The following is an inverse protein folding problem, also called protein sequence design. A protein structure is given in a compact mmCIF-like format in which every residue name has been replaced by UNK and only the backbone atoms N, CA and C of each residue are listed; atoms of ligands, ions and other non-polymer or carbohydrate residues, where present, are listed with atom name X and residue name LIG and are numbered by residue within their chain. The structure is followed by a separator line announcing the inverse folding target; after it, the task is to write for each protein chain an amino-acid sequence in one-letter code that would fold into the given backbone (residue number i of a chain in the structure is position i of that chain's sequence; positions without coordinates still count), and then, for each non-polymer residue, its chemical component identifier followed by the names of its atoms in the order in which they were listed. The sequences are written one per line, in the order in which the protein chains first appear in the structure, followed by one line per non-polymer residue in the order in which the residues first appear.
data_IF_271187329194
#
_entry.id   IF_271187329194
#
_cell.length_a   1.000
_cell.length_b   1.000
_cell.length_c   1.000
_cell.angle_alpha   90.00
_cell.angle_beta   90.00
_cell.angle_gamma   90.00
#
_symmetry.space_group_name_H-M   'P 1'
#
loop_
_entity.id
_entity.type
_entity.pdbx_description
1 polymer ?
#
# COMPACT_ATOMS: atom_id res chain seq x y z
N UNK A 1 -3.86 6.06 -12.96
CA UNK A 1 -4.19 5.08 -13.11
C UNK A 1 -3.82 4.44 -14.24
N UNK A 2 -4.10 5.30 -15.44
CA UNK A 2 -3.27 5.07 -17.16
C UNK A 2 -1.67 4.85 -17.34
N UNK A 3 -0.81 4.95 -16.73
CA UNK A 3 0.56 4.55 -16.93
C UNK A 3 0.88 3.02 -16.90
N UNK A 4 -0.10 2.18 -14.79
CA UNK A 4 0.01 1.22 -14.58
C UNK A 4 -0.36 0.62 -15.59
N UNK A 5 -1.81 0.56 -16.18
CA UNK A 5 -2.14 -0.24 -17.29
C UNK A 5 -1.30 -0.72 -18.30
N UNK A 6 -0.52 0.75 -19.13
CA UNK A 6 0.35 0.15 -19.67
C UNK A 6 1.23 -0.97 -19.71
N UNK A 7 1.97 -0.43 -18.00
CA UNK A 7 3.16 -1.53 -17.44
C UNK A 7 2.45 -3.10 -17.22
N UNK A 8 1.08 -3.34 -16.95
CA UNK A 8 0.79 -4.29 -16.30
C UNK A 8 0.81 -5.11 -17.32
N UNK A 9 -0.21 -4.46 -18.89
CA UNK A 9 0.02 -4.71 -20.31
C UNK A 9 1.33 -5.53 -20.86
N UNK A 10 2.70 -4.68 -20.80
CA UNK A 10 4.05 -5.12 -20.53
C UNK A 10 4.10 -6.22 -20.22
N UNK A 11 4.56 -5.87 -18.53
CA UNK A 11 4.77 -6.98 -17.86
C UNK A 11 3.92 -8.64 -18.20
N UNK A 12 2.98 -8.72 -18.50
CA UNK A 12 1.77 -9.77 -18.51
C UNK A 12 2.70 -10.13 -20.12
N UNK A 13 2.05 -9.61 -21.26
CA UNK A 13 2.69 -9.95 -22.74
C UNK A 13 3.83 -10.62 -22.39
N UNK A 14 4.97 -9.82 -21.97
CA UNK A 14 6.36 -10.20 -22.46
C UNK A 14 7.05 -11.71 -21.76
N UNK A 15 5.91 -12.14 -20.66
CA UNK A 15 6.05 -12.88 -19.57
C UNK A 15 7.40 -12.51 -18.51
N UNK A 16 7.33 -11.24 -18.17
CA UNK A 16 8.33 -11.05 -17.54
C UNK A 16 8.62 -11.45 -16.12
N UNK A 17 7.17 -12.22 -15.47
CA UNK A 17 7.64 -12.70 -14.35
C UNK A 17 8.20 -14.06 -14.06
N UNK A 18 8.00 -14.80 -15.51
CA UNK A 18 8.74 -16.20 -15.74
C UNK A 18 10.27 -15.85 -15.91
N UNK A 19 10.07 -14.73 -16.76
CA UNK A 19 12.14 -14.38 -17.16
C UNK A 19 12.81 -14.14 -15.87
N UNK A 20 12.12 -13.49 -14.71
CA UNK A 20 13.07 -12.83 -13.36
C UNK A 20 12.55 -14.02 -12.63
N UNK A 21 11.83 -15.36 -12.86
CA UNK A 21 11.82 -16.24 -11.49
C UNK A 21 13.10 -17.36 -12.39
N UNK A 22 13.34 -17.77 -13.26
CA UNK A 22 14.33 -18.12 -14.25
C UNK A 22 15.72 -17.14 -13.94
N UNK A 23 15.66 -16.34 -13.75
CA UNK A 23 16.70 -15.45 -13.32
C UNK A 23 16.66 -15.37 -11.67
N UNK A 24 16.18 -16.29 -10.96
CA UNK A 24 15.89 -16.29 -9.53
C UNK A 24 15.74 -15.19 -8.81
N UNK A 25 14.83 -14.46 -9.26
CA UNK A 25 14.24 -13.05 -8.42
C UNK A 25 12.48 -13.31 -8.82
N UNK A 26 11.76 -12.94 -8.12
CA UNK A 26 10.36 -12.87 -7.97
C UNK A 26 9.96 -11.70 -7.88
N UNK A 27 8.73 -11.25 -8.75
CA UNK A 27 7.95 -10.33 -8.82
C UNK A 27 6.84 -9.94 -7.92
N UNK A 28 7.24 -9.11 -6.94
CA UNK A 28 6.12 -8.60 -6.05
C UNK A 28 5.24 -7.55 -6.63
N UNK A 29 4.15 -7.52 -6.02
CA UNK A 29 3.31 -6.25 -6.57
C UNK A 29 2.74 -5.76 -5.21
N UNK A 30 3.02 -3.93 -5.00
CA UNK A 30 2.11 -3.75 -4.15
C UNK A 30 0.97 -3.09 -4.48
N UNK A 31 -0.18 -3.22 -4.08
CA UNK A 31 -1.62 -2.82 -4.46
C UNK A 31 -1.97 -1.58 -2.89
N UNK A 32 -2.29 -0.66 -3.63
CA UNK A 32 -2.64 -0.24 -2.29
C UNK A 32 -4.71 0.11 -2.37
N UNK A 33 -5.21 -0.20 -1.60
CA UNK A 33 -6.67 0.10 -1.06
C UNK A 33 -6.96 1.27 -0.49
N UNK A 34 -7.61 2.28 -0.96
CA UNK A 34 -7.48 3.42 -0.20
C UNK A 34 -9.28 3.97 -0.02
N UNK A 35 -9.30 3.98 1.60
CA UNK A 35 -10.65 4.11 2.11
C UNK A 35 -11.35 5.39 1.48
N UNK A 36 -12.59 5.76 2.11
CA UNK A 36 -13.19 6.92 1.79
C UNK A 36 -13.91 6.73 0.43
N UNK A 37 -14.20 7.80 -0.25
CA UNK A 37 -14.40 8.21 -1.43
C UNK A 37 -14.18 7.18 -2.74
N UNK A 38 -12.49 6.87 -2.52
CA UNK A 38 -11.95 6.04 -3.49
C UNK A 38 -12.22 4.26 -3.14
N UNK A 39 -13.01 3.99 -2.00
CA UNK A 39 -12.83 3.02 -1.90
C UNK A 39 -13.11 1.31 -2.72
N UNK A 40 -14.22 1.81 -3.66
CA UNK A 40 -14.82 1.08 -4.60
C UNK A 40 -13.45 0.76 -5.71
N UNK A 41 -13.37 2.11 -5.60
CA UNK A 41 -12.40 2.03 -7.09
C UNK A 41 -11.06 1.49 -6.68
N UNK A 42 -10.79 1.46 -5.61
CA UNK A 42 -9.07 1.10 -5.57
C UNK A 42 -9.87 -1.10 -4.88
N UNK A 43 -10.68 -1.16 -4.58
CA UNK A 43 -10.98 -2.32 -4.29
C UNK A 43 -11.11 -3.43 -6.09
N UNK A 44 -11.80 -2.39 -7.23
CA UNK A 44 -12.49 -3.02 -8.39
C UNK A 44 -10.76 -2.80 -9.08
N UNK A 45 -9.60 -1.95 -8.78
CA UNK A 45 -8.38 -1.91 -9.44
C UNK A 45 -7.70 -3.10 -9.07
N UNK A 46 -7.71 -3.29 -7.83
CA UNK A 46 -7.03 -4.38 -7.01
C UNK A 46 -7.80 -5.85 -7.57
N UNK A 47 -8.81 -6.14 -7.50
CA UNK A 47 -9.42 -7.29 -8.04
C UNK A 47 -8.97 -7.62 -9.74
N UNK A 48 -9.15 -6.00 -9.99
CA UNK A 48 -9.08 -6.17 -11.65
C UNK A 48 -7.62 -6.78 -12.02
N UNK A 49 -6.54 -6.31 -11.05
CA UNK A 49 -4.64 -6.29 -11.58
C UNK A 49 -5.25 -7.58 -11.34
N UNK A 50 -5.20 -8.35 -9.61
CA UNK A 50 -5.02 -9.45 -9.15
C UNK A 50 -5.22 -10.74 -10.06
N UNK A 51 -6.21 -10.65 -10.72
CA UNK A 51 -7.05 -11.50 -12.11
C UNK A 51 -5.88 -11.68 -13.51
N UNK A 52 -5.48 -10.46 -13.66
CA UNK A 52 -4.79 -9.97 -14.59
C UNK A 52 -3.24 -10.33 -15.13
N UNK A 53 -2.68 -10.88 -13.56
CA UNK A 53 -1.32 -11.08 -13.71
C UNK A 53 -1.67 -12.86 -12.95
N UNK A 54 -0.29 -13.58 -13.63
CA UNK A 54 -0.24 -15.36 -13.63
C UNK A 54 0.01 -15.38 -12.14
N UNK A 55 -0.16 -16.59 -11.96
CA UNK A 55 -0.42 -17.48 -10.38
C UNK A 55 0.72 -16.91 -9.47
N UNK A 56 2.17 -16.90 -10.18
CA UNK A 56 3.22 -16.57 -9.82
C UNK A 56 3.98 -15.35 -8.79
N UNK A 57 2.84 -14.37 -9.30
CA UNK A 57 3.36 -13.04 -9.00
C UNK A 57 2.47 -12.83 -7.51
N UNK A 58 3.16 -12.70 -6.87
CA UNK A 58 3.18 -12.35 -5.13
C UNK A 58 2.39 -10.93 -5.07
N UNK A 59 1.49 -10.88 -4.39
CA UNK A 59 1.20 -9.14 -3.68
C UNK A 59 1.04 -8.84 -2.61
N UNK A 60 1.36 -7.67 -2.45
CA UNK A 60 1.18 -7.10 -1.14
C UNK A 60 0.18 -6.06 -0.97
N UNK A 61 -0.77 -5.98 -0.10
CA UNK A 61 -1.64 -5.01 0.17
C UNK A 61 -1.86 -3.67 0.93
N UNK A 62 -1.51 -2.66 0.48
CA UNK A 62 -1.27 -1.60 1.67
C UNK A 62 -3.10 -1.25 1.96
N UNK A 63 -3.46 -1.37 2.89
CA UNK A 63 -5.10 -0.52 3.15
C UNK A 63 -4.85 0.91 3.74
N UNK A 64 -4.96 1.58 2.77
CA UNK A 64 -5.13 3.38 3.21
C UNK A 64 -5.74 3.58 3.72
N UNK A 65 -6.00 3.92 5.02
CA UNK A 65 -7.23 4.65 6.02
C UNK A 65 -6.87 5.81 6.46
N UNK A 66 -6.00 6.63 5.82
CA UNK A 66 -5.76 8.04 5.83
C UNK A 66 -6.53 8.72 5.78
N UNK A 67 -7.90 8.47 4.18
CA UNK A 67 -8.95 8.69 3.72
C UNK A 67 -10.11 8.88 3.84
N UNK A 68 -10.07 8.05 5.16
CA UNK A 68 -11.26 7.08 5.73
C UNK A 68 -11.10 5.86 6.44
N UNK A 69 -12.10 5.11 6.76
CA UNK A 69 -12.52 3.51 6.72
C UNK A 69 -12.55 2.67 5.54
N UNK A 70 -12.12 1.57 5.71
CA UNK A 70 -11.74 0.64 4.74
C UNK A 70 -12.97 -0.69 5.36
N UNK A 71 -14.00 0.03 4.51
CA UNK A 71 -15.39 -0.98 5.37
C UNK A 71 -16.68 -0.55 4.09
N UNK A 72 -17.17 -1.63 3.09
CA UNK A 72 -17.66 -1.58 2.49
C UNK A 72 -19.34 -2.46 2.86
N UNK A 73 -20.56 -1.73 2.82
CA UNK A 73 -21.42 -2.55 3.51
C UNK A 73 -21.48 -3.34 4.69
N UNK A 74 -20.52 -2.58 6.08
CA UNK A 74 -20.65 -3.17 6.93
C UNK A 74 -19.05 -4.41 7.17
N UNK A 75 -18.49 -4.52 6.24
CA UNK A 75 -17.58 -5.56 5.63
C UNK A 75 -16.12 -4.68 6.04
N UNK A 76 -15.04 -4.87 6.60
CA UNK A 76 -13.84 -4.60 6.43
C UNK A 76 -13.10 -5.41 5.36
N UNK A 77 -12.32 -5.01 4.52
CA UNK A 77 -11.36 -5.87 3.78
C UNK A 77 -11.13 -7.33 3.20
N UNK A 78 -11.03 -7.93 4.48
CA UNK A 78 -10.75 -9.12 4.99
C UNK A 78 -12.22 -10.01 4.64
N UNK A 79 -13.53 -9.28 4.88
CA UNK A 79 -14.93 -10.01 4.66
C UNK A 79 -14.93 -9.75 3.05
N UNK A 80 -14.65 -8.80 2.32
CA UNK A 80 -15.05 -8.64 0.85
C UNK A 80 -14.65 -9.67 -0.11
N UNK A 81 -15.31 -9.65 -0.75
CA UNK A 81 -15.29 -10.73 -1.99
C UNK A 81 -14.08 -10.83 -2.46
N UNK A 82 -13.18 -9.75 -2.91
CA UNK A 82 -12.02 -9.31 -3.54
C UNK A 82 -11.32 -9.74 -2.90
N UNK A 83 -10.93 -9.86 -1.26
CA UNK A 83 -9.82 -10.31 -0.57
C UNK A 83 -10.44 -12.13 -0.36
N UNK A 84 -11.29 -12.32 0.39
CA UNK A 84 -12.06 -13.95 -0.09
C UNK A 84 -11.09 -14.75 -1.23
N UNK A 85 -11.62 -14.48 -2.31
CA UNK A 85 -11.37 -14.99 -3.59
C UNK A 85 -10.57 -14.88 -4.30
N UNK A 86 -9.13 -14.41 -3.31
CA UNK A 86 -7.76 -14.00 -3.81
C UNK A 86 -6.53 -14.17 -3.00
N UNK A 87 -7.35 -14.10 -1.42
CA UNK A 87 -5.79 -14.65 -0.70
C UNK A 87 -4.91 -14.87 -0.13
N UNK A 88 -4.92 -15.93 -1.19
CA UNK A 88 -4.17 -17.11 -1.58
C UNK A 88 -2.64 -16.45 -1.93
N UNK A 89 -3.19 -15.33 -3.11
CA UNK A 89 -2.08 -14.81 -3.59
C UNK A 89 -1.60 -13.62 -3.05
N UNK A 90 -2.05 -13.50 -1.57
CA UNK A 90 -1.54 -11.96 -1.04
C UNK A 90 -0.90 -12.39 0.15
N UNK A 91 0.49 -12.24 0.10
CA UNK A 91 1.29 -13.01 1.11
C UNK A 91 1.66 -11.64 2.88
N UNK A 92 1.45 -10.70 2.17
CA UNK A 92 1.26 -9.83 3.57
C UNK A 92 0.32 -8.33 3.26
N UNK A 93 -0.70 -8.00 4.40
CA UNK A 93 -0.88 -6.71 4.67
C UNK A 93 -0.20 -5.86 5.36
N UNK A 94 -0.61 -4.43 4.56
CA UNK A 94 0.55 -3.12 5.64
C UNK A 94 -0.73 -2.11 5.73
N UNK A 95 -0.76 -1.87 6.45
CA UNK A 95 -2.15 -0.46 7.22
C UNK A 95 -1.48 0.44 7.09
N UNK A 96 -1.94 1.68 6.95
CA UNK A 96 -1.60 2.97 7.46
C UNK A 96 -3.03 3.57 7.82
N UNK A 97 -2.89 3.52 8.76
CA UNK A 97 -4.35 4.19 10.02
C UNK A 97 -5.14 5.28 9.64
N UNK A 98 -6.22 5.39 9.87
CA UNK A 98 -6.55 6.41 10.64
C UNK A 98 -6.25 7.37 11.61
N UNK A 99 -5.23 8.41 11.28
CA UNK A 99 -4.86 9.27 12.33
C UNK A 99 -5.77 10.62 12.49
N UNK A 100 -5.90 11.12 13.88
CA UNK A 100 -6.69 11.88 14.58
C UNK A 100 -6.21 13.33 13.94
N UNK A 101 -7.05 13.54 12.74
CA UNK A 101 -6.79 14.57 12.25
C UNK A 101 -6.30 16.31 12.85
N UNK A 102 -6.56 16.35 14.47
CA UNK A 102 -6.05 17.44 15.19
C UNK A 102 -4.48 17.42 15.82
N UNK A 103 -3.86 16.30 15.51
CA UNK A 103 -2.99 15.54 15.90
C UNK A 103 -1.65 15.00 14.63
N UNK A 104 -1.78 13.59 14.55
CA UNK A 104 -0.64 12.90 13.95
C UNK A 104 -1.26 13.08 12.20
N UNK A 105 -2.70 13.22 12.35
CA UNK A 105 -3.28 13.18 10.55
C UNK A 105 -2.62 14.80 10.50
N UNK A 106 -3.34 15.73 10.63
CA UNK A 106 -2.57 17.14 9.85
C UNK A 106 -1.15 16.89 9.78
N UNK A 107 -0.22 16.95 10.46
CA UNK A 107 1.27 16.68 10.55
C UNK A 107 1.74 15.70 9.35
N UNK A 108 1.05 14.98 8.83
CA UNK A 108 1.15 13.50 8.31
C UNK A 108 0.72 14.47 6.53
N UNK A 109 -0.35 15.24 6.74
CA UNK A 109 -1.12 15.97 5.60
C UNK A 109 0.05 16.93 5.22
N UNK A 110 -0.02 17.90 6.23
CA UNK A 110 0.91 18.91 5.72
C UNK A 110 2.61 18.37 5.44
N UNK A 111 3.28 17.20 6.08
CA UNK A 111 4.61 16.84 5.35
C UNK A 111 4.05 16.61 3.57
N UNK A 112 2.85 16.35 3.35
CA UNK A 112 2.34 15.06 2.54
C UNK A 112 2.46 16.53 1.18
N UNK A 113 1.41 17.36 1.45
CA UNK A 113 1.66 19.01 1.18
C UNK A 113 2.74 19.43 0.52
N UNK A 114 3.39 19.11 1.27
CA UNK A 114 5.16 20.13 1.46
C UNK A 114 5.58 19.12 0.50
N UNK A 115 5.51 18.10 -0.05
CA UNK A 115 5.97 17.17 -0.52
C UNK A 115 7.49 16.62 -0.21
N UNK A 116 7.44 16.37 1.53
CA UNK A 116 8.40 16.07 1.61
C UNK A 116 8.59 14.27 2.01
N UNK A 117 9.37 14.02 2.02
CA UNK A 117 9.93 12.61 2.57
C UNK A 117 9.93 13.05 3.95
N UNK A 118 9.75 11.75 5.01
CA UNK A 118 9.80 11.67 6.55
C UNK A 118 10.93 11.83 6.88
N UNK A 119 11.78 11.57 6.45
CA UNK A 119 13.57 11.78 6.92
C UNK A 119 13.84 13.80 6.36
N UNK A 120 13.44 14.13 5.23
CA UNK A 120 13.67 15.76 5.46
C UNK A 120 12.85 16.35 6.24
N UNK A 121 11.34 15.80 6.38
CA UNK A 121 10.38 16.39 7.89
C UNK A 121 11.41 16.38 8.86
N UNK A 122 11.60 15.21 9.02
CA UNK A 122 12.28 15.07 10.31
C UNK A 122 13.60 15.94 11.03
N UNK A 123 14.38 15.94 9.83
CA UNK A 123 15.61 16.92 9.23
C UNK A 123 15.09 18.16 9.89
N UNK A 124 13.98 18.84 9.30
CA UNK A 124 14.11 20.05 9.46
C UNK A 124 14.02 20.94 10.73
N UNK A 125 14.88 21.81 10.86
CA UNK A 125 14.84 21.97 12.13
C UNK A 125 13.23 23.34 12.33
N UNK A 126 12.90 23.72 11.42
CA UNK A 126 11.57 25.08 11.30
C UNK A 126 10.58 24.26 11.79
N UNK A 127 10.78 22.61 11.46
CA UNK A 127 9.21 22.33 11.89
C UNK A 127 9.42 22.20 13.26
N UNK A 128 8.02 21.93 13.99
CA UNK A 128 8.11 21.93 15.95
C UNK A 128 8.79 20.28 15.97
N UNK A 129 9.38 20.41 17.03
CA UNK A 129 10.41 19.12 17.53
C UNK A 129 9.20 17.80 18.27
N UNK A 130 7.53 18.34 18.35
CA UNK A 130 6.10 17.32 18.68
C UNK A 130 6.04 17.14 17.29
N UNK A 131 5.94 17.98 16.48
CA UNK A 131 5.63 17.40 14.91
C UNK A 131 6.71 16.66 14.38
N UNK A 132 8.07 16.77 14.31
CA UNK A 132 8.75 15.70 13.57
C UNK A 132 8.96 14.23 14.81
N UNK A 133 8.51 14.46 15.66
CA UNK A 133 8.24 13.23 16.74
C UNK A 133 7.25 12.26 16.24
N UNK A 134 5.94 13.22 15.98
CA UNK A 134 5.04 12.10 15.70
C UNK A 134 5.14 11.56 14.30
N UNK A 135 6.04 12.33 13.14
CA UNK A 135 6.28 11.60 12.18
C UNK A 135 6.83 10.54 11.87
N UNK A 136 8.19 10.84 13.40
CA UNK A 136 9.25 9.74 12.89
C UNK A 136 8.18 8.33 13.38
N UNK A 137 6.85 8.60 14.70
CA UNK A 137 6.30 7.20 14.82
C UNK A 137 5.81 6.77 14.00
N UNK A 138 5.13 7.60 13.29
CA UNK A 138 4.44 7.21 11.79
C UNK A 138 5.31 6.39 10.65
N UNK A 139 6.54 6.67 10.68
CA UNK A 139 7.57 6.53 10.35
C UNK A 139 8.25 5.02 10.76
N UNK A 140 8.54 4.77 11.95
CA UNK A 140 8.84 3.82 11.94
C UNK A 140 7.50 2.40 12.05
N UNK A 141 6.54 3.15 12.48
CA UNK A 141 5.55 1.95 12.00
C UNK A 141 4.93 1.41 11.60
N UNK A 142 4.78 2.15 10.35
CA UNK A 142 5.05 1.92 8.66
C UNK A 142 6.45 0.71 8.31
N UNK A 143 7.47 1.05 8.62
CA UNK A 143 8.82 0.98 8.45
C UNK A 143 8.95 -0.59 8.73
N UNK A 144 8.12 -1.10 10.30
CA UNK A 144 8.29 -1.90 11.01
C UNK A 144 7.07 -3.08 10.39
N UNK A 145 6.21 -2.68 10.02
CA UNK A 145 5.17 -3.33 8.95
C UNK A 145 5.41 -4.05 7.61
N UNK A 146 6.54 -2.80 6.96
CA UNK A 146 6.92 -3.21 5.63
C UNK A 146 8.16 -4.41 5.80
N UNK A 147 8.68 -3.91 7.16
CA UNK A 147 9.80 -5.49 6.88
C UNK A 147 9.18 -6.58 7.30
N UNK A 148 8.35 -6.71 8.46
CA UNK A 148 7.08 -7.90 8.68
C UNK A 148 6.36 -8.43 7.16
N UNK A 149 6.70 -7.80 5.99
CA UNK A 149 6.13 -7.88 5.01
C UNK A 149 7.18 -8.70 4.05
N UNK A 150 7.94 -7.95 4.24
CA UNK A 150 9.18 -8.93 3.62
C UNK A 150 9.77 -9.81 4.05
N UNK A 151 10.04 -10.56 5.50
CA UNK A 151 10.44 -11.68 6.02
C UNK A 151 8.98 -12.80 5.65
N UNK A 152 8.15 -12.47 5.31
CA UNK A 152 7.07 -13.50 4.49
C UNK A 152 7.41 -13.74 3.32
N UNK A 153 8.49 -13.25 2.57
CA UNK A 153 8.49 -13.24 1.19
C UNK A 153 10.37 -13.93 1.04
N UNK A 154 10.59 -13.75 1.96
CA UNK A 154 12.15 -14.65 1.96
C UNK A 154 12.20 -15.97 2.99
#
# INVERSE_FOLDING_TARGET
ASTFVGLSHYLISNQVSTMLREMGHELVIHTVITGGQSLTDTVNGFNRIIQQFPTDVTFIVWLNQFWGKIEMNGKKFEAMKAYIDNKSRISAIVTIPEYKMETFGRDLREMLQDKLTFDEAIAKPEILIMVRQRLKIIKDDLFKQLEGAQAVLA
#
